data_IF_608994971062
#
_entry.id   IF_608994971062
#
_cell.length_a   1.000
_cell.length_b   1.000
_cell.length_c   1.000
_cell.angle_alpha   90.00
_cell.angle_beta   90.00
_cell.angle_gamma   90.00
#
_symmetry.space_group_name_H-M   'P 1'
#
loop_
_entity.id
_entity.type
_entity.pdbx_description
1 polymer ?
#
# COMPACT_ATOMS: atom_id res chain seq x y z
N UNK A 1 -18.19 -4.75 43.18
CA UNK A 1 -18.56 -5.08 41.57
C UNK A 1 -17.67 -5.38 40.41
N UNK A 2 -16.41 -4.86 40.26
CA UNK A 2 -15.63 -4.43 39.51
C UNK A 2 -14.76 -6.01 38.85
N UNK A 3 -14.83 -6.87 39.94
CA UNK A 3 -13.95 -8.69 39.57
C UNK A 3 -14.95 -9.40 38.51
N UNK A 4 -16.23 -8.76 38.67
CA UNK A 4 -16.91 -10.05 38.11
C UNK A 4 -17.25 -9.13 36.34
N UNK A 5 -17.29 -8.04 35.88
CA UNK A 5 -17.17 -7.74 34.65
C UNK A 5 -16.07 -8.44 33.62
N UNK A 6 -14.50 -8.65 34.54
CA UNK A 6 -13.25 -8.75 33.88
C UNK A 6 -13.50 -10.40 33.43
N UNK A 7 -13.73 -11.34 34.56
CA UNK A 7 -14.20 -12.30 34.07
C UNK A 7 -15.17 -12.53 32.76
N UNK A 8 -16.00 -11.72 32.61
CA UNK A 8 -17.11 -12.03 31.44
C UNK A 8 -16.21 -11.78 30.07
N UNK A 9 -15.67 -10.91 30.32
CA UNK A 9 -14.80 -10.12 29.03
C UNK A 9 -13.40 -11.41 28.58
N UNK A 10 -12.59 -11.76 29.62
CA UNK A 10 -11.63 -13.12 29.43
C UNK A 10 -12.71 -14.36 29.25
N UNK A 11 -13.62 -14.75 29.66
CA UNK A 11 -14.27 -16.11 29.16
C UNK A 11 -14.82 -15.81 27.50
N UNK A 12 -15.38 -14.56 27.30
CA UNK A 12 -15.89 -14.12 25.91
C UNK A 12 -14.41 -14.48 24.99
N UNK A 13 -13.12 -13.84 25.37
CA UNK A 13 -11.95 -13.49 24.25
C UNK A 13 -11.97 -15.23 24.07
N UNK A 14 -11.50 -15.98 25.43
CA UNK A 14 -10.87 -17.22 25.32
C UNK A 14 -11.96 -17.83 24.37
N UNK A 15 -13.26 -18.17 24.04
CA UNK A 15 -14.57 -18.85 23.36
C UNK A 15 -14.11 -18.87 22.32
N UNK A 16 -13.89 -17.41 21.42
CA UNK A 16 -13.57 -16.67 20.44
C UNK A 16 -12.31 -17.31 19.95
N UNK A 17 -11.24 -17.79 20.77
CA UNK A 17 -9.56 -18.14 19.84
C UNK A 17 -9.75 -20.17 20.14
N UNK A 18 -11.12 -20.51 20.51
CA UNK A 18 -10.84 -21.91 20.87
C UNK A 18 -11.98 -22.01 19.60
N UNK A 19 -12.85 -21.72 18.85
CA UNK A 19 -13.47 -21.66 17.72
C UNK A 19 -12.70 -22.13 16.31
N UNK A 20 -11.53 -21.83 16.28
CA UNK A 20 -10.35 -21.87 14.93
C UNK A 20 -9.81 -23.26 15.13
N UNK A 21 -10.13 -23.82 16.11
CA UNK A 21 -9.43 -25.64 15.96
C UNK A 21 -9.60 -26.29 15.16
N UNK A 22 -10.56 -26.14 14.57
CA UNK A 22 -11.56 -27.64 13.74
C UNK A 22 -11.59 -27.17 12.36
N UNK A 23 -10.60 -27.34 11.73
CA UNK A 23 -10.57 -27.89 10.16
C UNK A 23 -9.15 -28.84 9.81
N UNK A 24 -9.39 -30.31 9.86
CA UNK A 24 -9.50 -30.34 8.48
C UNK A 24 -8.75 -31.27 7.70
N UNK A 25 -7.97 -32.62 8.28
CA UNK A 25 -6.77 -33.12 7.76
C UNK A 25 -7.31 -33.34 6.24
N UNK A 26 -7.20 -33.06 5.26
CA UNK A 26 -7.78 -33.15 3.80
C UNK A 26 -6.14 -33.49 3.41
N UNK A 27 -5.96 -35.16 3.24
CA UNK A 27 -4.66 -35.89 2.48
C UNK A 27 -4.85 -35.28 0.92
N UNK A 28 -3.54 -34.88 0.73
CA UNK A 28 -3.17 -35.03 -1.02
C UNK A 28 -2.95 -36.10 -1.21
N UNK A 29 -3.56 -36.95 -2.56
CA UNK A 29 -2.98 -37.83 -3.34
C UNK A 29 -2.01 -37.87 -3.88
N UNK A 30 -1.02 -38.52 -3.65
CA UNK A 30 0.00 -38.35 -4.39
C UNK A 30 0.25 -38.63 -5.90
N UNK A 31 0.36 -37.85 -6.68
CA UNK A 31 0.14 -38.11 -8.28
C UNK A 31 1.93 -37.69 -8.84
N UNK A 32 2.55 -39.25 -9.10
CA UNK A 32 4.09 -39.06 -9.54
C UNK A 32 3.65 -38.70 -10.89
N UNK A 33 4.66 -37.47 -11.00
CA UNK A 33 4.86 -37.21 -12.40
C UNK A 33 6.30 -37.69 -12.42
N UNK A 34 6.91 -38.83 -13.69
CA UNK A 34 8.22 -39.18 -13.72
C UNK A 34 8.75 -37.99 -14.11
N UNK A 35 10.15 -38.16 -13.77
CA UNK A 35 11.43 -37.52 -14.16
C UNK A 35 11.65 -38.67 -15.64
N UNK A 36 11.89 -37.89 -17.18
CA UNK A 36 12.82 -38.27 -17.54
C UNK A 36 13.17 -37.26 -18.36
N UNK A 37 14.88 -37.00 -18.28
CA UNK A 37 15.71 -36.90 -19.25
C UNK A 37 15.71 -35.72 -20.28
N UNK A 38 16.54 -35.13 -20.41
CA UNK A 38 16.55 -34.40 -21.33
C UNK A 38 18.32 -33.58 -20.90
N UNK A 39 19.45 -34.82 -21.40
CA UNK A 39 20.87 -34.74 -21.46
C UNK A 39 21.39 -33.32 -21.61
N UNK A 40 22.09 -32.74 -21.04
CA UNK A 40 23.32 -31.88 -21.34
C UNK A 40 24.40 -32.27 -22.55
N UNK A 41 24.83 -31.58 -23.68
CA UNK A 41 25.72 -32.39 -24.55
C UNK A 41 27.03 -31.47 -23.52
N UNK A 42 27.91 -31.71 -23.03
CA UNK A 42 28.73 -31.28 -23.40
C UNK A 42 29.96 -31.28 -24.88
N UNK A 43 30.57 -30.51 -25.40
CA UNK A 43 31.70 -30.60 -26.03
C UNK A 43 32.95 -29.44 -25.82
N UNK A 44 33.90 -29.55 -25.82
CA UNK A 44 35.43 -29.14 -25.39
C UNK A 44 35.61 -29.25 -27.49
N UNK A 45 36.42 -28.13 -28.03
CA UNK A 45 37.74 -27.29 -27.28
C UNK A 45 37.69 -26.77 -28.23
N UNK A 46 38.73 -25.44 -28.07
CA UNK A 46 39.92 -24.68 -28.91
C UNK A 46 39.93 -24.40 -30.06
N UNK A 47 39.35 -22.89 -30.91
CA UNK A 47 40.79 -22.30 -31.45
C UNK A 47 40.90 -21.01 -31.48
N UNK A 48 41.96 -20.59 -30.99
CA UNK A 48 42.68 -18.82 -30.91
C UNK A 48 43.25 -18.72 -32.65
N UNK A 49 42.26 -17.78 -32.71
CA UNK A 49 42.87 -16.96 -33.81
C UNK A 49 43.43 -15.37 -33.29
N UNK A 50 44.66 -15.23 -32.81
CA UNK A 50 45.07 -13.62 -32.82
C UNK A 50 45.05 -12.59 -33.82
N UNK A 51 44.32 -12.16 -34.11
CA UNK A 51 44.97 -10.82 -34.84
C UNK A 51 44.80 -9.34 -33.84
N UNK A 52 45.86 -9.09 -33.88
CA UNK A 52 46.75 -7.75 -33.16
C UNK A 52 46.30 -6.53 -33.97
N UNK A 53 46.29 -5.06 -33.40
CA UNK A 53 46.70 -3.93 -34.05
C UNK A 53 45.56 -3.05 -34.77
N UNK A 54 45.33 -2.11 -34.56
CA UNK A 54 45.98 -0.77 -33.86
C UNK A 54 45.07 0.41 -33.35
N UNK A 55 44.71 0.79 -32.09
CA UNK A 55 44.55 2.54 -32.18
C UNK A 55 43.28 3.16 -32.03
N UNK A 56 43.11 3.81 -31.12
CA UNK A 56 42.32 5.12 -30.60
C UNK A 56 40.82 4.69 -30.46
N UNK A 57 40.19 5.35 -29.36
CA UNK A 57 39.18 5.98 -29.05
C UNK A 57 39.55 6.64 -27.78
N UNK A 58 39.11 7.82 -27.48
CA UNK A 58 39.90 8.30 -25.78
C UNK A 58 38.97 7.79 -24.70
N UNK A 59 40.42 8.08 -23.60
CA UNK A 59 39.20 7.91 -22.08
C UNK A 59 39.47 9.68 -21.86
N UNK A 60 38.66 9.72 -20.99
CA UNK A 60 38.29 11.16 -20.36
C UNK A 60 36.97 10.83 -19.33
N UNK A 61 37.98 10.86 -17.99
CA UNK A 61 37.36 11.40 -16.67
C UNK A 61 36.35 10.81 -16.44
N UNK A 62 36.58 9.74 -15.51
CA UNK A 62 35.55 9.83 -13.72
C UNK A 62 36.02 10.57 -12.60
N UNK A 63 35.01 11.47 -12.64
CA UNK A 63 35.47 12.17 -11.51
C UNK A 63 34.36 11.61 -10.17
N UNK A 64 34.35 10.66 -9.52
CA UNK A 64 34.10 10.49 -7.86
C UNK A 64 34.49 11.22 -7.30
N UNK A 65 33.48 11.83 -6.45
CA UNK A 65 33.77 12.97 -5.25
C UNK A 65 32.28 12.58 -4.55
N UNK A 66 32.27 11.34 -3.81
CA UNK A 66 31.27 11.05 -2.57
C UNK A 66 32.24 12.43 -1.47
N UNK A 67 30.98 13.54 -1.25
CA UNK A 67 30.92 13.43 0.17
C UNK A 67 30.13 15.12 0.29
N UNK A 68 29.07 14.59 0.89
CA UNK A 68 27.85 15.81 1.46
C UNK A 68 26.48 15.65 1.52
N UNK A 69 26.08 14.32 2.69
CA UNK A 69 25.18 14.33 3.11
C UNK A 69 24.21 14.88 3.70
N UNK A 70 23.28 15.93 2.99
CA UNK A 70 22.09 16.64 3.30
C UNK A 70 21.00 16.27 2.55
N UNK A 71 21.26 15.85 1.05
CA UNK A 71 20.14 16.63 0.12
C UNK A 71 19.04 15.63 -0.17
N UNK A 72 19.39 13.67 0.60
CA UNK A 72 18.34 12.96 -0.28
C UNK A 72 16.56 13.67 0.51
N UNK A 73 16.90 14.13 1.24
CA UNK A 73 15.14 15.16 1.75
C UNK A 73 15.04 16.36 0.24
N UNK A 74 15.62 16.69 -0.16
CA UNK A 74 15.22 17.80 -0.63
C UNK A 74 15.10 17.95 -2.21
N UNK A 75 15.61 16.78 -2.36
CA UNK A 75 15.43 15.94 -3.83
C UNK A 75 14.38 15.41 -3.83
N UNK A 76 13.87 14.66 -2.83
CA UNK A 76 12.43 14.30 -2.47
C UNK A 76 11.51 15.39 -2.40
N UNK A 77 11.60 16.32 -1.96
CA UNK A 77 10.78 17.77 -1.74
C UNK A 77 10.78 18.34 -2.98
N UNK A 78 11.59 18.22 -3.77
CA UNK A 78 10.89 18.90 -5.20
C UNK A 78 10.54 18.70 -5.93
N UNK A 79 10.33 16.43 -6.12
CA UNK A 79 9.82 15.97 -6.64
C UNK A 79 8.20 16.00 -6.53
N UNK A 80 8.12 16.50 -5.22
CA UNK A 80 6.65 16.15 -4.55
C UNK A 80 6.03 17.76 -5.00
N UNK A 81 6.64 18.57 -5.22
CA UNK A 81 5.90 20.30 -5.93
C UNK A 81 5.56 19.87 -7.13
N UNK A 82 6.13 19.52 -8.08
CA UNK A 82 6.03 19.58 -9.37
C UNK A 82 4.65 18.72 -9.98
N UNK A 83 3.98 17.94 -8.66
CA UNK A 83 2.54 17.06 -9.07
C UNK A 83 1.40 17.77 -8.70
N UNK A 84 1.51 18.86 -8.37
CA UNK A 84 -0.05 19.44 -8.05
C UNK A 84 -0.08 20.57 -9.20
N UNK A 85 -1.47 21.08 -9.22
CA UNK A 85 -1.57 21.81 -10.30
C UNK A 85 -1.19 23.24 -9.67
N UNK A 86 -1.30 24.00 -10.81
CA UNK A 86 -0.65 26.07 -10.13
C UNK A 86 -1.70 26.38 -9.75
N UNK A 87 -2.52 25.91 -9.44
CA UNK A 87 -3.84 26.66 -8.28
C UNK A 87 -3.85 26.43 -6.87
N UNK A 88 -4.30 26.97 -5.98
CA UNK A 88 -4.17 27.14 -4.58
C UNK A 88 -4.55 25.58 -4.14
N UNK A 89 -3.69 25.16 -3.33
CA UNK A 89 -3.87 24.04 -2.22
C UNK A 89 -4.24 24.21 -1.59
N UNK A 90 -5.19 23.13 -0.90
CA UNK A 90 -5.46 23.06 0.38
C UNK A 90 -4.79 22.12 1.65
N UNK A 91 -5.06 22.27 3.27
CA UNK A 91 -4.11 21.77 3.90
C UNK A 91 -4.79 20.14 4.38
N UNK A 92 -4.50 19.57 4.64
CA UNK A 92 -5.25 18.48 5.34
C UNK A 92 -6.32 18.91 6.49
N UNK A 93 -5.74 20.04 7.32
CA UNK A 93 -7.04 20.70 8.20
C UNK A 93 -8.37 21.19 7.29
N UNK A 94 -7.89 21.41 5.97
CA UNK A 94 -9.37 22.38 5.11
C UNK A 94 -10.12 20.92 4.46
N UNK A 95 -9.39 19.91 3.91
CA UNK A 95 -10.53 18.65 3.86
C UNK A 95 -11.00 17.81 4.86
N UNK A 96 -10.29 18.40 5.96
CA UNK A 96 -10.73 17.08 7.12
C UNK A 96 -11.77 18.04 7.75
N UNK A 97 -11.77 19.66 7.57
CA UNK A 97 -13.32 20.14 8.38
C UNK A 97 -14.57 20.50 7.19
N UNK A 98 -14.15 20.05 5.93
CA UNK A 98 -14.70 19.95 4.84
C UNK A 98 -15.63 18.74 4.89
N UNK A 99 -15.14 17.49 5.43
CA UNK A 99 -15.58 16.16 5.39
C UNK A 99 -16.54 16.24 6.56
N UNK A 100 -16.03 16.97 8.12
CA UNK A 100 -16.47 17.66 9.25
C UNK A 100 -17.87 17.72 9.02
N UNK A 101 -17.90 19.69 8.48
CA UNK A 101 -19.48 20.04 7.94
C UNK A 101 -20.47 19.40 7.18
N UNK A 102 -19.55 18.72 5.83
CA UNK A 102 -20.79 17.33 5.41
C UNK A 102 -21.94 16.58 5.98
N UNK A 103 -22.97 16.62 5.72
CA UNK A 103 -23.57 15.95 6.39
C UNK A 103 -23.34 14.33 5.62
N UNK A 104 -23.70 13.01 6.50
CA UNK A 104 -23.68 11.62 6.43
C UNK A 104 -24.46 11.52 4.99
N UNK A 105 -23.82 10.84 4.19
CA UNK A 105 -24.24 10.47 2.78
C UNK A 105 -24.03 10.95 1.59
N UNK A 106 -23.66 12.24 2.16
CA UNK A 106 -23.60 13.39 0.90
C UNK A 106 -22.36 12.96 -0.18
N UNK A 107 -22.32 14.18 -1.03
CA UNK A 107 -20.82 14.10 -1.87
C UNK A 107 -20.25 15.11 -2.15
N UNK A 108 -18.73 15.06 -1.50
CA UNK A 108 -17.86 15.70 -1.49
C UNK A 108 -17.55 15.61 -2.94
N UNK A 109 -16.86 16.96 -3.71
CA UNK A 109 -16.44 16.99 -4.71
C UNK A 109 -15.21 17.66 -4.39
N UNK A 110 -14.05 17.77 -4.49
CA UNK A 110 -12.86 18.44 -4.56
C UNK A 110 -12.76 19.06 -5.85
N UNK A 111 -12.32 20.51 -5.15
CA UNK A 111 -12.08 21.79 -6.25
C UNK A 111 -11.10 21.80 -6.30
N UNK A 112 -9.78 21.57 -5.58
CA UNK A 112 -8.14 21.69 -6.07
C UNK A 112 -7.44 20.54 -5.10
N UNK A 113 -6.34 20.47 -5.27
CA UNK A 113 -5.31 19.51 -4.85
C UNK A 113 -5.56 20.17 -3.25
N UNK A 114 -4.77 18.86 -2.47
CA UNK A 114 -4.57 18.93 -0.91
C UNK A 114 -3.13 17.86 -0.49
N UNK A 115 -2.38 19.44 0.42
CA UNK A 115 -0.92 18.80 0.28
C UNK A 115 -0.84 18.69 1.92
N UNK A 116 -0.49 17.52 3.00
CA UNK A 116 0.06 17.52 4.15
C UNK A 116 0.97 18.59 4.16
N UNK A 117 0.84 19.33 5.30
CA UNK A 117 1.70 20.65 5.75
C UNK A 117 1.76 20.24 7.36
N UNK A 118 3.19 19.88 7.56
CA UNK A 118 3.83 19.36 8.75
C UNK A 118 3.36 20.57 9.76
N UNK A 119 3.30 21.70 9.59
CA UNK A 119 3.01 23.20 10.66
C UNK A 119 1.60 23.58 10.99
N UNK A 120 0.79 22.85 10.11
CA UNK A 120 -0.96 22.80 10.07
C UNK A 120 -1.23 21.70 10.58
N UNK A 121 -1.27 20.43 10.00
CA UNK A 121 -1.28 18.86 9.99
C UNK A 121 -1.05 17.93 10.86
N UNK A 122 -0.15 18.34 11.80
CA UNK A 122 0.70 17.95 13.00
C UNK A 122 -0.35 16.48 13.42
N UNK A 123 -1.12 17.23 13.95
CA UNK A 123 -2.58 16.00 14.47
C UNK A 123 -2.57 14.62 13.46
N UNK A 124 -2.50 14.93 11.79
CA UNK A 124 -2.58 13.67 10.62
C UNK A 124 -1.36 13.02 10.99
N UNK A 125 -0.19 13.11 11.48
CA UNK A 125 0.59 12.58 11.17
C UNK A 125 0.50 11.08 11.60
N UNK A 126 1.24 10.26 10.58
CA UNK A 126 0.98 8.63 10.47
C UNK A 126 -0.12 8.54 10.27
N UNK A 127 -1.46 9.29 10.84
CA UNK A 127 -3.08 8.37 10.53
C UNK A 127 -3.98 9.01 9.65
N UNK A 128 -3.62 9.76 9.17
CA UNK A 128 -4.37 10.41 8.34
C UNK A 128 -5.35 10.98 8.43
N UNK A 129 -6.09 11.32 7.33
CA UNK A 129 -7.67 12.20 8.11
C UNK A 129 -8.71 11.01 8.61
N UNK A 130 -9.00 10.94 9.19
CA UNK A 130 -10.12 9.94 9.82
C UNK A 130 -11.35 10.28 8.90
N UNK A 131 -11.84 8.95 7.72
CA UNK A 131 -13.56 9.32 7.55
C UNK A 131 -14.50 8.56 8.37
N UNK A 132 -15.04 8.88 9.33
CA UNK A 132 -16.05 8.26 10.38
C UNK A 132 -17.31 8.49 10.55
N UNK A 133 -17.79 9.41 8.95
CA UNK A 133 -19.44 9.28 8.47
C UNK A 133 -19.10 8.69 7.12
N UNK A 134 -20.56 7.81 6.89
CA UNK A 134 -20.85 7.57 5.37
C UNK A 134 -21.08 8.83 4.52
N UNK A 135 -19.44 8.92 3.33
CA UNK A 135 -19.89 9.87 2.65
C UNK A 135 -19.39 9.36 1.43
N UNK A 136 -19.37 10.30 0.05
CA UNK A 136 -18.68 9.99 -0.91
C UNK A 136 -17.63 11.07 -1.23
N UNK A 137 -16.16 10.94 -1.40
CA UNK A 137 -15.54 12.19 -1.99
C UNK A 137 -15.07 11.46 -3.26
N UNK A 138 -15.32 12.32 -4.15
CA UNK A 138 -14.75 12.47 -5.32
C UNK A 138 -14.04 13.25 -5.48
N UNK A 139 -12.38 13.26 -5.90
CA UNK A 139 -11.46 13.93 -6.42
C UNK A 139 -11.38 14.79 -7.61
N UNK A 140 -12.29 14.64 -8.15
CA UNK A 140 -12.61 14.96 -9.93
C UNK A 140 -11.03 15.27 -10.47
N UNK A 141 -10.34 14.28 -10.20
CA UNK A 141 -9.00 14.26 -10.18
C UNK A 141 -7.62 14.81 -10.34
N UNK A 142 -8.27 15.23 -8.71
CA UNK A 142 -7.17 16.16 -7.91
C UNK A 142 -6.52 15.33 -7.07
N UNK A 143 -5.12 15.52 -6.67
CA UNK A 143 -4.31 14.87 -5.67
C UNK A 143 -4.35 15.61 -4.43
N UNK A 144 -4.29 14.11 -3.91
CA UNK A 144 -3.79 14.05 -2.41
C UNK A 144 -2.66 13.84 -2.40
N UNK A 145 -1.48 14.92 -1.65
CA UNK A 145 -0.25 14.50 -1.58
C UNK A 145 -0.18 14.78 0.03
N UNK A 146 0.37 13.43 0.72
CA UNK A 146 0.84 13.16 1.45
C UNK A 146 2.18 13.87 2.44
N UNK A 147 3.01 14.50 1.06
CA UNK A 147 4.38 15.14 1.25
C UNK A 147 5.25 14.13 2.88
N UNK A 148 5.20 12.97 2.03
CA UNK A 148 6.14 11.73 2.91
C UNK A 148 5.88 11.48 4.64
N UNK A 149 5.06 12.30 4.86
CA UNK A 149 4.73 12.48 6.39
C UNK A 149 4.03 11.98 7.18
N UNK A 150 2.27 11.38 6.16
CA UNK A 150 1.14 11.03 6.23
C UNK A 150 0.59 9.47 6.04
N UNK A 151 -0.40 9.07 6.10
CA UNK A 151 -1.23 8.51 4.93
C UNK A 151 -2.12 9.47 4.99
N UNK A 152 -3.60 8.83 3.79
CA UNK A 152 -4.14 10.36 3.73
C UNK A 152 -5.12 9.84 4.43
N UNK A 153 -5.92 8.61 4.29
CA UNK A 153 -7.31 8.32 5.34
C UNK A 153 -6.48 7.27 6.29
N UNK A 154 -7.80 7.28 7.36
CA UNK A 154 -8.20 6.10 8.16
C UNK A 154 -9.47 5.78 7.91
N UNK A 155 -10.64 5.33 6.95
CA UNK A 155 -12.05 5.00 6.74
C UNK A 155 -12.42 4.06 7.49
N UNK A 156 -13.36 4.34 8.77
CA UNK A 156 -13.75 3.60 10.09
C UNK A 156 -14.95 3.61 9.93
N UNK A 157 -15.91 4.19 9.16
CA UNK A 157 -17.18 4.57 8.47
C UNK A 157 -17.44 3.67 7.36
N UNK A 158 -18.31 2.56 7.27
CA UNK A 158 -19.34 1.96 6.31
C UNK A 158 -19.69 2.64 5.10
N UNK A 159 -20.07 1.84 4.11
CA UNK A 159 -20.35 2.33 2.79
C UNK A 159 -19.87 4.02 2.23
N UNK A 160 -18.59 4.10 2.53
CA UNK A 160 -17.44 5.32 2.27
C UNK A 160 -17.24 5.02 0.67
N UNK A 161 -17.20 5.66 -0.06
CA UNK A 161 -16.96 5.66 -1.80
C UNK A 161 -15.57 6.92 -1.69
N UNK A 162 -14.82 6.11 -2.19
CA UNK A 162 -13.75 7.40 -2.52
C UNK A 162 -13.60 6.52 -4.06
N UNK A 163 -13.44 7.95 -4.97
CA UNK A 163 -13.38 8.27 -6.34
C UNK A 163 -12.28 9.09 -7.02
N UNK A 164 -12.05 8.72 -8.26
CA UNK A 164 -11.49 10.11 -8.91
C UNK A 164 -10.22 10.98 -8.07
N UNK A 165 -9.72 10.08 -7.50
CA UNK A 165 -8.60 10.70 -6.47
C UNK A 165 -7.19 9.98 -7.00
N UNK A 166 -6.35 11.03 -6.88
CA UNK A 166 -4.97 10.64 -7.09
C UNK A 166 -4.30 10.92 -5.35
N UNK A 167 -3.51 9.63 -4.98
CA UNK A 167 -3.32 9.80 -4.10
C UNK A 167 -1.60 9.31 -4.25
N UNK A 168 -0.64 10.15 -3.68
CA UNK A 168 0.77 10.22 -3.96
C UNK A 168 1.48 10.89 -1.99
N UNK A 169 2.92 10.00 -2.40
CA UNK A 169 3.96 10.22 -1.53
C UNK A 169 3.31 10.10 -0.25
N UNK A 170 2.26 9.10 0.83
CA UNK A 170 2.32 8.50 1.75
C UNK A 170 3.24 7.97 2.48
N UNK A 171 3.50 8.28 3.67
CA UNK A 171 4.16 8.23 4.13
C UNK A 171 3.85 7.82 6.17
N UNK A 172 3.98 6.34 6.11
CA UNK A 172 3.04 6.31 7.94
C UNK A 172 4.13 5.24 8.27
N UNK A 173 4.00 5.13 9.66
CA UNK A 173 4.63 3.97 10.62
C UNK A 173 3.38 3.02 10.86
N UNK A 174 2.21 3.06 10.23
CA UNK A 174 1.17 2.71 11.18
C UNK A 174 -0.22 2.13 9.89
N UNK A 175 -0.52 0.68 9.93
CA UNK A 175 -1.38 -0.49 9.44
C UNK A 175 -1.11 -0.11 7.53
N UNK A 176 -0.72 1.25 6.79
CA UNK A 176 -0.88 1.10 5.82
C UNK A 176 0.16 2.57 5.00
N UNK A 177 1.13 2.39 3.76
CA UNK A 177 1.45 4.07 3.56
C UNK A 177 0.53 4.78 3.62
N UNK A 178 -0.61 4.40 2.49
CA UNK A 178 -1.05 5.49 1.55
C UNK A 178 -3.03 5.43 2.44
N UNK A 179 -3.79 4.25 2.38
CA UNK A 179 -4.90 4.15 2.84
C UNK A 179 -5.01 3.25 4.03
N UNK A 180 -5.49 3.32 5.14
CA UNK A 180 -6.33 2.24 6.23
C UNK A 180 -7.82 2.05 6.10
N UNK A 181 -7.90 1.23 5.84
CA UNK A 181 -9.29 0.94 5.68
C UNK A 181 -9.76 -0.24 6.98
N UNK A 182 -11.00 -0.04 7.49
CA UNK A 182 -11.92 -1.13 8.69
C UNK A 182 -13.55 -0.70 8.52
N UNK A 183 -13.87 0.07 7.71
CA UNK A 183 -15.68 0.40 7.49
C UNK A 183 -16.00 -0.94 6.54
N UNK A 184 -17.18 -1.16 6.30
CA UNK A 184 -17.48 -2.27 5.43
C UNK A 184 -18.14 -1.54 4.44
N UNK A 185 -18.53 -2.41 3.31
CA UNK A 185 -19.27 -2.41 2.36
C UNK A 185 -18.54 -0.93 1.21
N UNK A 186 -17.10 -0.53 1.61
CA UNK A 186 -16.38 0.74 1.04
C UNK A 186 -16.16 0.49 -0.36
N UNK A 187 -16.05 1.63 -1.19
CA UNK A 187 -15.98 1.38 -2.47
C UNK A 187 -14.33 2.44 -2.89
N UNK A 188 -13.72 1.63 -4.04
CA UNK A 188 -12.71 2.58 -4.56
C UNK A 188 -13.16 2.31 -5.85
N UNK A 189 -13.35 3.86 -6.81
CA UNK A 189 -13.74 3.75 -8.21
C UNK A 189 -12.76 5.01 -8.98
N UNK A 190 -12.00 4.16 -9.66
CA UNK A 190 -11.20 5.05 -10.60
C UNK A 190 -10.09 5.63 -9.86
N UNK A 191 -9.23 5.46 -8.72
CA UNK A 191 -8.53 5.94 -8.30
C UNK A 191 -6.96 5.95 -8.15
N UNK A 192 -6.07 6.37 -8.32
CA UNK A 192 -4.44 6.01 -8.56
C UNK A 192 -4.10 6.24 -7.04
N UNK A 193 -2.96 5.38 -6.14
CA UNK A 193 -2.23 5.43 -5.73
C UNK A 193 -0.34 5.02 -5.88
N UNK A 194 0.32 6.08 -5.94
CA UNK A 194 1.22 6.06 -6.04
C UNK A 194 2.73 6.72 -5.03
N UNK A 195 3.73 5.97 -5.40
CA UNK A 195 5.15 6.37 -3.96
C UNK A 195 4.14 6.33 -2.54
N UNK A 196 4.01 5.15 -2.31
CA UNK A 196 3.49 5.93 -0.75
C UNK A 196 4.30 4.22 0.10
N UNK A 197 4.81 4.86 1.31
CA UNK A 197 5.58 3.99 2.01
C UNK A 197 5.04 3.58 3.37
N UNK A 198 4.79 2.14 3.66
CA UNK A 198 4.68 2.28 5.41
C UNK A 198 6.38 2.16 5.21
N UNK A 199 6.81 2.45 7.11
CA UNK A 199 8.03 2.40 7.52
C UNK A 199 8.41 1.86 8.75
N UNK A 200 7.33 1.22 9.44
CA UNK A 200 7.30 0.42 10.55
C UNK A 200 6.38 -0.86 10.37
N UNK A 201 6.43 -1.87 11.34
CA UNK A 201 6.33 -3.13 11.19
C UNK A 201 4.61 -3.18 12.10
N UNK A 202 4.12 -4.28 11.72
CA UNK A 202 3.14 -4.87 12.58
C UNK A 202 2.04 -5.64 11.25
N UNK A 203 0.83 -6.06 11.88
CA UNK A 203 0.15 -7.54 11.40
C UNK A 203 -0.71 -6.69 10.03
N UNK A 204 -0.23 -7.52 8.99
CA UNK A 204 -1.00 -7.22 7.64
C UNK A 204 -1.30 -6.00 7.44
N UNK A 205 0.27 -5.74 7.19
CA UNK A 205 0.25 -3.85 6.66
C UNK A 205 1.05 -4.23 4.96
N UNK A 206 0.80 -3.37 3.87
CA UNK A 206 0.85 -2.75 2.65
C UNK A 206 1.24 -1.59 2.35
N UNK A 207 2.22 -1.27 1.73
CA UNK A 207 2.89 0.26 1.22
C UNK A 207 1.25 1.12 0.76
N UNK A 208 0.67 0.55 -0.20
CA UNK A 208 -0.61 1.51 -0.30
C UNK A 208 -1.65 1.23 0.62
N UNK A 209 -2.34 -0.08 0.61
CA UNK A 209 -3.74 0.05 0.92
C UNK A 209 -3.60 -1.17 2.50
N UNK A 210 -4.56 -0.78 3.39
CA UNK A 210 -4.68 -1.97 4.46
C UNK A 210 -5.92 -2.02 4.18
N UNK A 211 -6.53 -3.31 4.44
CA UNK A 211 -8.13 -2.91 3.90
C UNK A 211 -8.63 -4.16 4.89
N UNK A 212 -9.54 -4.21 5.79
CA UNK A 212 -10.10 -5.12 6.84
C UNK A 212 -11.58 -5.26 7.10
N UNK A 213 -12.28 -4.19 6.18
CA UNK A 213 -13.53 -4.41 6.22
C UNK A 213 -14.18 -5.50 5.34
N UNK A 214 -15.50 -5.73 5.48
CA UNK A 214 -16.01 -6.87 4.31
C UNK A 214 -16.66 -5.90 2.94
N UNK A 215 -16.86 -6.73 2.18
CA UNK A 215 -17.63 -6.51 1.18
C UNK A 215 -17.18 -5.12 0.56
N UNK A 216 -16.16 -5.29 0.18
CA UNK A 216 -15.19 -4.08 -0.85
C UNK A 216 -15.56 -4.22 -2.10
N UNK A 217 -15.96 -3.10 -2.70
CA UNK A 217 -15.70 -2.94 -4.50
C UNK A 217 -14.69 -2.40 -4.66
N UNK A 218 -13.85 -2.68 -5.55
CA UNK A 218 -12.45 -1.66 -5.81
C UNK A 218 -12.12 -1.93 -7.30
N UNK A 219 -12.73 -0.95 -8.26
CA UNK A 219 -13.01 -0.79 -9.46
C UNK A 219 -11.75 0.22 -10.19
N UNK A 220 -11.33 -0.24 -11.14
CA UNK A 220 -10.34 0.84 -11.63
C UNK A 220 -9.47 1.41 -10.55
N UNK A 221 -8.79 0.52 -9.75
CA UNK A 221 -7.41 1.19 -9.46
C UNK A 221 -6.06 0.94 -9.69
N UNK A 222 -5.76 1.96 -9.87
CA UNK A 222 -4.13 1.83 -10.29
C UNK A 222 -2.90 1.90 -8.86
N UNK A 223 -2.16 0.76 -8.23
CA UNK A 223 -1.61 1.28 -7.81
C UNK A 223 0.00 0.75 -8.29
N UNK A 224 0.88 1.91 -8.06
CA UNK A 224 2.53 1.86 -8.29
C UNK A 224 3.41 2.16 -7.43
N UNK A 225 4.61 2.08 -7.26
CA UNK A 225 5.85 2.40 -6.58
C UNK A 225 5.80 2.06 -5.25
N UNK A 226 4.75 1.97 -4.91
CA UNK A 226 4.51 1.94 -3.21
C UNK A 226 5.08 0.54 -2.60
N UNK A 227 5.53 0.98 -0.95
CA UNK A 227 6.39 -0.12 -0.80
C UNK A 227 6.00 0.07 0.71
N UNK A 228 6.34 -1.80 1.34
CA UNK A 228 6.14 -1.88 3.15
C UNK A 228 7.67 -2.60 3.33
N UNK A 229 8.38 -2.10 4.36
CA UNK A 229 9.54 -2.79 4.57
C UNK A 229 9.33 -4.41 4.81
N UNK A 230 10.53 -5.13 4.35
CA UNK A 230 10.18 -6.51 4.75
C UNK A 230 10.57 -7.09 6.27
N UNK A 231 9.52 -7.79 6.57
CA UNK A 231 9.82 -8.37 7.91
C UNK A 231 11.04 -9.46 8.31
N UNK A 232 11.79 -8.86 9.15
CA UNK A 232 13.17 -9.75 9.92
C UNK A 232 11.95 -11.19 10.12
N UNK A 233 13.06 -12.59 10.40
CA UNK A 233 12.83 -13.27 10.25
C UNK A 233 11.64 -13.98 10.96
N UNK A 234 11.16 -13.60 12.11
CA UNK A 234 10.59 -14.11 13.33
C UNK A 234 9.13 -13.99 13.40
N UNK A 235 8.26 -13.80 12.57
CA UNK A 235 6.79 -14.25 12.63
C UNK A 235 5.95 -14.76 11.67
N UNK A 236 6.78 -15.68 10.67
CA UNK A 236 6.00 -16.25 9.52
C UNK A 236 5.00 -15.51 8.76
N UNK A 237 4.40 -14.08 9.36
CA UNK A 237 3.91 -13.13 8.14
C UNK A 237 4.91 -12.45 7.68
N UNK A 238 4.70 -12.75 5.97
CA UNK A 238 5.72 -11.56 5.28
C UNK A 238 4.95 -11.18 4.72
N UNK A 239 4.35 -9.71 4.61
CA UNK A 239 3.55 -9.38 4.15
C UNK A 239 4.29 -7.97 3.29
N UNK A 240 4.56 -8.04 2.12
CA UNK A 240 5.14 -6.50 0.97
C UNK A 240 4.28 -6.58 -0.18
N UNK A 241 2.80 -6.15 0.03
CA UNK A 241 2.01 -5.75 -0.99
C UNK A 241 1.68 -4.39 -0.97
N UNK A 242 1.66 -3.94 -2.43
CA UNK A 242 0.80 -2.66 -2.80
C UNK A 242 -0.65 -2.52 -1.83
N UNK A 243 -1.08 -3.66 -1.82
CA UNK A 243 -2.75 -3.77 -1.25
C UNK A 243 -2.58 -5.46 -0.67
N UNK A 244 -3.28 -5.33 0.61
CA UNK A 244 -3.63 -6.03 1.00
C UNK A 244 -5.33 -6.27 1.83
N UNK A 245 -5.66 -7.23 1.27
CA UNK A 245 -7.25 -7.11 1.59
C UNK A 245 -7.54 -8.49 2.51
N UNK A 246 -7.90 -8.30 3.67
CA UNK A 246 -8.50 -9.34 5.05
C UNK A 246 -10.25 -9.28 5.10
N UNK A 247 -10.89 -8.23 4.39
CA UNK A 247 -11.97 -8.63 4.56
C UNK A 247 -12.90 -9.59 3.71
N UNK A 248 -13.97 -10.53 3.77
CA UNK A 248 -14.60 -11.46 3.00
C UNK A 248 -15.74 -10.86 1.93
N UNK A 249 -15.86 -11.37 0.95
CA UNK A 249 -16.98 -10.65 -0.39
C UNK A 249 -16.51 -9.65 -0.79
N UNK A 250 -14.81 -9.46 -1.13
CA UNK A 250 -14.04 -8.32 -2.12
C UNK A 250 -14.53 -8.82 -3.35
N UNK A 251 -14.77 -7.82 -4.10
CA UNK A 251 -14.81 -7.79 -5.56
C UNK A 251 -13.53 -6.63 -6.15
N UNK A 252 -12.79 -7.04 -6.62
CA UNK A 252 -11.55 -6.40 -7.14
C UNK A 252 -11.61 -6.52 -8.82
N UNK A 253 -11.71 -5.32 -9.32
CA UNK A 253 -12.01 -5.53 -11.16
C UNK A 253 -11.45 -4.56 -11.97
N UNK A 254 -11.09 -4.54 -12.40
CA UNK A 254 -10.35 -3.71 -13.36
C UNK A 254 -8.71 -2.82 -12.81
N UNK A 255 -8.30 -3.59 -12.14
CA UNK A 255 -7.11 -3.01 -11.23
C UNK A 255 -5.70 -3.31 -11.79
N UNK A 256 -4.67 -2.45 -11.96
CA UNK A 256 -3.62 -2.31 -11.92
C UNK A 256 -2.59 -2.28 -10.83
N UNK A 257 -1.77 -3.02 -10.90
CA UNK A 257 -0.63 -3.32 -9.68
C UNK A 257 0.40 -3.71 -10.11
N UNK A 258 1.74 -2.54 -9.83
CA UNK A 258 3.14 -2.45 -10.65
C UNK A 258 4.00 -1.89 -10.24
N UNK A 259 5.33 -1.83 -10.57
CA UNK A 259 6.18 -0.84 -9.95
C UNK A 259 6.32 -1.48 -8.21
N UNK A 260 6.10 -2.41 -8.03
CA UNK A 260 6.62 -3.45 -6.38
C UNK A 260 7.80 -3.07 -6.03
N UNK A 261 7.97 -2.06 -5.52
CA UNK A 261 9.25 -1.90 -4.39
C UNK A 261 9.36 -2.45 -3.33
N UNK A 262 8.90 -3.30 -3.09
CA UNK A 262 8.78 -4.39 -2.24
C UNK A 262 10.29 -4.87 -1.93
N UNK A 263 11.10 -5.14 -0.66
CA UNK A 263 12.07 -5.95 -0.09
C UNK A 263 11.82 -7.23 -0.04
N UNK A 264 10.48 -7.87 -0.26
CA UNK A 264 10.63 -9.31 -0.40
C UNK A 264 9.94 -9.94 -1.65
N UNK A 265 9.30 -10.99 -2.17
CA UNK A 265 9.08 -11.46 -3.52
C UNK A 265 7.69 -11.30 -3.60
N UNK A 266 6.73 -11.05 -2.26
CA UNK A 266 5.67 -10.45 -2.53
C UNK A 266 4.31 -9.89 -3.29
N UNK A 267 3.95 -10.19 -3.86
CA UNK A 267 3.59 -9.40 -5.46
C UNK A 267 2.99 -8.25 -5.25
N UNK A 268 1.96 -7.48 -5.97
CA UNK A 268 0.88 -6.60 -6.20
C UNK A 268 -0.19 -6.56 -4.90
N UNK A 269 -0.93 -7.88 -5.10
CA UNK A 269 -1.93 -7.75 -3.99
C UNK A 269 -1.53 -9.53 -3.06
N UNK A 270 -2.39 -8.99 -1.90
CA UNK A 270 -3.02 -10.17 -1.54
C UNK A 270 -4.29 -9.95 -0.83
N UNK A 271 -5.38 -11.19 -0.74
CA UNK A 271 -6.69 -11.71 -0.16
C UNK A 271 -6.74 -13.03 0.57
N UNK A 272 -6.71 -12.08 1.98
CA UNK A 272 -6.72 -13.08 3.33
C UNK A 272 -7.64 -13.62 3.60
N UNK A 273 -9.29 -13.21 2.90
CA UNK A 273 -10.34 -13.55 3.39
C UNK A 273 -10.51 -15.03 2.25
N UNK A 274 -12.07 -15.47 2.77
CA UNK A 274 -12.27 -16.90 1.82
C UNK A 274 -12.95 -16.95 0.69
N UNK A 275 -13.47 -15.61 0.53
CA UNK A 275 -14.56 -15.34 -0.70
C UNK A 275 -13.95 -14.53 -1.62
N UNK A 276 -12.90 -14.02 -1.95
CA UNK A 276 -12.84 -12.93 -3.03
C UNK A 276 -12.98 -13.64 -4.17
N UNK A 277 -14.10 -12.58 -4.94
CA UNK A 277 -13.62 -12.67 -6.30
C UNK A 277 -12.55 -11.54 -7.19
N UNK A 278 -11.42 -12.22 -7.84
CA UNK A 278 -10.61 -11.49 -8.04
C UNK A 278 -10.09 -11.50 -9.70
#
# INVERSE_FOLDING_TARGET
MNKLKNTKKGMLILSILLLFLVIGAASAADDKISEDDLSTPTDSVDEVVSVDNDDEVSAAETTSSVLGSSDANSTLKAMNDDVLGDGETGSFNDLNEMIKASDAGSTIILDKDYKYDSTEDSSFSNVGITVAKTITIDGAGHTINCNNAAHAFSVTASNVVLKNLKIINGRSSYYAGAIYWVGNNGQFINTSISNCVLTAHGYAYSGGISWWGNNATIDGIDITGCNSPARGTNSGFRYGYLMSCAGIGMNILNCNFHDVKNVNPYGGIAVLGSSAEV
#
